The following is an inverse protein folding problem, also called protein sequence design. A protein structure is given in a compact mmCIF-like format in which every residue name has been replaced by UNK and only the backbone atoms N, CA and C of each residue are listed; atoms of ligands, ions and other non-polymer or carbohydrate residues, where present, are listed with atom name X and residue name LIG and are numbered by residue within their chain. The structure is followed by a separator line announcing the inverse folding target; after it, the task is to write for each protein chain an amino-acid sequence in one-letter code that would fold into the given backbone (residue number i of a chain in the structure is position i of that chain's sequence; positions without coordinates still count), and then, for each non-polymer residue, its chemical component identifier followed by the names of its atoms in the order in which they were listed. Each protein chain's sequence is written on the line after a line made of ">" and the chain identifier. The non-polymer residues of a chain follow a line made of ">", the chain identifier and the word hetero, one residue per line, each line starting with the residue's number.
data_IF_512230786044
#
_entry.id   IF_512230786044
#
_cell.length_a   1.000
_cell.length_b   1.000
_cell.length_c   1.000
_cell.angle_alpha   90.00
_cell.angle_beta   90.00
_cell.angle_gamma   90.00
#
_symmetry.space_group_name_H-M   'P 1'
#
loop_
_entity.id
_entity.type
_entity.pdbx_description
1 polymer ?
#
# COMPACT_ATOMS: atom_id res chain seq x y z
N UNK A 1 5.90 -24.06 3.05
CA UNK A 1 5.79 -22.51 2.35
C UNK A 1 4.04 -22.33 2.35
N UNK A 2 2.91 -22.47 1.97
CA UNK A 2 2.37 -22.00 1.89
C UNK A 2 1.42 -21.72 3.05
N UNK A 3 1.42 -22.31 4.67
CA UNK A 3 0.99 -22.98 5.83
C UNK A 3 1.64 -21.19 6.13
N UNK A 4 2.78 -20.70 6.34
CA UNK A 4 3.62 -20.04 6.76
C UNK A 4 3.20 -18.37 6.45
N UNK A 5 3.04 -18.36 4.88
CA UNK A 5 2.26 -17.66 4.21
C UNK A 5 1.18 -16.99 4.69
N UNK A 6 0.10 -17.87 4.95
CA UNK A 6 -0.78 -18.02 5.67
C UNK A 6 -1.24 -16.94 6.67
N UNK A 7 -0.20 -17.76 7.35
CA UNK A 7 -0.17 -17.29 8.99
C UNK A 7 0.70 -15.58 9.50
N UNK A 8 1.31 -15.62 8.26
CA UNK A 8 2.12 -13.81 8.33
C UNK A 8 0.81 -12.92 7.56
N UNK A 9 -0.03 -13.31 6.52
CA UNK A 9 -0.86 -12.63 6.27
C UNK A 9 -2.16 -12.65 7.41
N UNK A 10 -2.52 -13.68 7.84
CA UNK A 10 -3.45 -13.32 9.08
C UNK A 10 -3.13 -12.02 10.22
N UNK A 11 -1.08 -12.50 10.44
CA UNK A 11 -1.08 -11.26 11.15
C UNK A 11 -1.38 -9.90 10.60
N UNK A 12 -1.01 -9.89 9.38
CA UNK A 12 -1.38 -7.94 9.21
C UNK A 12 -2.97 -7.79 9.31
N UNK A 13 -3.81 -8.95 9.44
CA UNK A 13 -5.49 -8.75 10.31
C UNK A 13 -5.49 -8.31 11.55
N UNK A 14 -3.81 -8.43 11.92
CA UNK A 14 -3.78 -8.16 13.30
C UNK A 14 -4.15 -9.50 14.34
N UNK A 15 -4.28 -10.30 14.04
CA UNK A 15 -3.58 -11.46 14.73
C UNK A 15 -2.37 -11.60 14.91
N UNK A 16 -1.91 -12.59 16.58
CA UNK A 16 -0.61 -12.71 16.78
C UNK A 16 -0.27 -13.94 15.79
N UNK A 17 1.02 -14.35 16.00
CA UNK A 17 1.15 -15.69 15.43
C UNK A 17 0.64 -17.58 16.06
N UNK A 18 0.32 -17.23 17.51
CA UNK A 18 0.10 -17.83 18.07
C UNK A 18 -1.62 -18.05 17.99
N UNK A 19 -2.50 -16.73 18.09
CA UNK A 19 -3.84 -16.70 16.94
C UNK A 19 -4.35 -17.16 15.96
N UNK A 20 -2.98 -16.77 14.93
CA UNK A 20 -3.17 -17.39 13.55
C UNK A 20 -2.73 -18.53 13.48
N UNK A 21 -2.29 -19.35 14.50
CA UNK A 21 -1.86 -20.87 14.28
C UNK A 21 -3.47 -21.29 14.72
N UNK A 22 -3.77 -20.97 15.52
CA UNK A 22 -5.05 -21.59 16.47
C UNK A 22 -6.29 -21.17 15.48
N UNK A 23 -6.49 -20.20 14.84
CA UNK A 23 -7.22 -19.84 13.62
C UNK A 23 -7.90 -20.80 12.42
N UNK A 24 -6.61 -21.43 12.21
CA UNK A 24 -6.52 -22.01 11.05
C UNK A 24 -6.79 -23.65 11.97
N UNK A 25 -6.28 -23.81 13.01
CA UNK A 25 -6.62 -25.19 13.71
C UNK A 25 -8.39 -25.23 13.18
N UNK A 26 -8.71 -24.18 14.48
CA UNK A 26 -10.11 -24.17 14.26
C UNK A 26 -10.72 -24.18 13.00
N UNK A 27 -10.39 -23.61 12.01
CA UNK A 27 -11.07 -23.28 10.29
C UNK A 27 -10.90 -24.51 10.10
N UNK A 28 -9.85 -25.61 10.44
CA UNK A 28 -9.77 -27.03 8.79
C UNK A 28 -10.82 -27.76 10.22
N UNK A 29 -10.60 -27.82 11.85
CA UNK A 29 -11.45 -28.98 12.23
C UNK A 29 -12.60 -28.69 12.84
N UNK A 30 -13.24 -27.70 12.72
CA UNK A 30 -14.53 -27.17 13.22
C UNK A 30 -14.62 -26.69 14.92
N UNK A 31 -15.45 -27.49 15.51
CA UNK A 31 -15.40 -27.04 16.63
C UNK A 31 -14.52 -27.53 17.34
N UNK A 32 -13.63 -27.06 18.18
CA UNK A 32 -12.96 -27.48 19.25
C UNK A 32 -12.96 -26.90 20.79
N UNK A 33 -12.67 -27.83 21.52
CA UNK A 33 -12.35 -27.24 23.13
C UNK A 33 -10.91 -26.27 23.36
N UNK A 34 -10.84 -25.58 24.16
CA UNK A 34 -9.16 -25.07 24.23
C UNK A 34 -7.80 -26.31 25.04
N UNK A 35 -8.56 -27.79 25.03
CA UNK A 35 -8.00 -29.08 25.62
C UNK A 35 -7.63 -29.89 23.95
N UNK A 36 -8.28 -29.51 23.10
CA UNK A 36 -8.42 -30.06 22.13
C UNK A 36 -7.22 -29.39 20.58
N UNK A 37 -7.56 -28.13 21.37
CA UNK A 37 -7.28 -27.30 20.16
C UNK A 37 -5.29 -27.05 20.69
N UNK A 38 -4.93 -27.38 22.24
CA UNK A 38 -4.05 -27.50 22.84
C UNK A 38 -2.99 -29.02 22.41
N UNK A 39 -4.12 -30.00 22.09
CA UNK A 39 -3.87 -31.28 21.30
C UNK A 39 -3.53 -31.34 19.90
N UNK A 40 -3.98 -30.59 19.24
CA UNK A 40 -3.73 -30.39 18.09
C UNK A 40 -2.67 -29.13 17.42
N UNK A 41 -2.56 -28.18 17.75
CA UNK A 41 -1.59 -27.16 17.85
C UNK A 41 -0.28 -27.65 18.26
N UNK A 42 0.15 -28.28 19.57
CA UNK A 42 1.05 -28.43 20.18
C UNK A 42 1.30 -27.15 21.50
N UNK A 43 0.36 -26.07 21.54
CA UNK A 43 0.20 -24.92 21.93
C UNK A 43 0.29 -25.44 23.80
N UNK A 44 1.13 -24.67 24.36
CA UNK A 44 0.33 -24.84 26.34
C UNK A 44 -0.81 -24.64 26.31
N UNK A 45 -1.91 -24.90 27.41
CA UNK A 45 -3.03 -24.60 27.37
C UNK A 45 -3.42 -23.33 27.80
N UNK A 46 -2.64 -22.86 28.73
CA UNK A 46 -2.60 -21.63 28.96
C UNK A 46 -2.44 -20.79 27.88
N UNK A 47 -1.76 -20.46 27.20
CA UNK A 47 -1.62 -19.96 25.60
C UNK A 47 -2.68 -20.20 25.02
N UNK A 48 -3.19 -21.28 24.79
CA UNK A 48 -4.29 -21.95 23.74
C UNK A 48 -5.45 -20.71 24.91
N UNK A 49 -5.35 -21.29 25.98
CA UNK A 49 -7.12 -20.06 26.06
C UNK A 49 -6.52 -18.48 26.28
N UNK A 50 -5.79 -18.34 26.39
CA UNK A 50 -5.56 -16.66 26.28
C UNK A 50 -5.45 -16.23 24.25
N UNK A 51 -5.11 -16.94 23.64
CA UNK A 51 -4.92 -16.77 22.27
C UNK A 51 -6.65 -17.00 21.65
N UNK A 52 -7.68 -17.80 22.76
CA UNK A 52 -8.99 -18.31 22.00
C UNK A 52 -10.14 -16.49 22.28
N UNK A 53 -9.39 -16.50 23.55
CA UNK A 53 -10.05 -15.44 24.61
C UNK A 53 -9.74 -14.27 23.25
N UNK A 54 -8.64 -14.10 22.80
CA UNK A 54 -8.19 -13.32 21.87
C UNK A 54 -8.87 -13.07 20.43
N UNK A 55 -9.20 -14.12 20.56
CA UNK A 55 -9.67 -14.37 18.71
C UNK A 55 -11.32 -14.16 18.79
N UNK A 56 -11.73 -14.49 19.98
CA UNK A 56 -13.15 -13.88 20.11
C UNK A 56 -12.98 -12.51 20.56
N UNK A 57 -12.38 -12.02 21.12
CA UNK A 57 -12.45 -10.00 21.07
C UNK A 57 -12.16 -9.62 19.61
N UNK A 58 -10.86 -10.48 18.69
CA UNK A 58 -11.23 -9.49 17.60
C UNK A 58 -11.94 -10.01 16.49
N UNK A 59 -12.91 -10.62 17.09
CA UNK A 59 -13.78 -11.66 16.12
C UNK A 59 -13.51 -12.28 14.90
N UNK A 60 -12.28 -13.21 15.39
CA UNK A 60 -12.15 -14.21 14.73
C UNK A 60 -12.63 -15.50 15.13
N UNK A 61 -13.22 -15.42 16.20
CA UNK A 61 -13.83 -17.09 16.51
C UNK A 61 -14.98 -16.79 17.00
N UNK A 62 -15.85 -17.56 17.07
CA UNK A 62 -16.95 -17.68 17.83
C UNK A 62 -16.94 -18.58 19.26
N UNK A 63 -17.38 -18.14 20.14
CA UNK A 63 -17.85 -19.18 21.27
C UNK A 63 -19.11 -19.94 21.50
N UNK A 64 -19.00 -21.10 21.64
CA UNK A 64 -20.63 -21.87 21.69
C UNK A 64 -20.32 -22.68 23.02
N UNK A 65 -21.54 -21.55 23.65
CA UNK A 65 -21.60 -22.23 25.02
C UNK A 65 -22.21 -23.21 25.19
N UNK A 66 -21.88 -24.55 26.19
CA UNK A 66 -22.28 -25.65 26.67
C UNK A 66 -21.59 -26.32 27.93
N UNK A 67 -22.20 -27.44 27.83
CA UNK A 67 -21.16 -28.37 29.01
C UNK A 67 -20.02 -28.23 29.32
N UNK A 68 -19.45 -27.90 27.87
CA UNK A 68 -17.55 -27.13 27.94
C UNK A 68 -18.00 -26.23 26.87
N UNK A 69 -17.21 -25.48 26.86
CA UNK A 69 -16.56 -23.92 26.06
C UNK A 69 -16.50 -24.65 24.65
N UNK A 70 -16.74 -24.30 23.78
CA UNK A 70 -15.86 -24.96 22.38
C UNK A 70 -15.98 -23.61 21.22
N UNK A 71 -14.95 -23.30 20.66
CA UNK A 71 -15.13 -22.45 19.79
C UNK A 71 -14.48 -22.88 18.52
N UNK A 72 -14.97 -21.91 17.14
CA UNK A 72 -15.10 -22.28 15.97
C UNK A 72 -14.52 -21.27 15.33
N UNK A 73 -14.03 -20.99 14.02
CA UNK A 73 -13.13 -19.87 13.65
C UNK A 73 -14.71 -19.37 13.05
N UNK A 74 -14.27 -17.98 12.71
CA UNK A 74 -15.06 -17.09 11.74
C UNK A 74 -14.91 -17.46 10.02
N UNK A 75 -15.64 -17.38 9.24
CA UNK A 75 -15.12 -17.20 7.91
C UNK A 75 -14.58 -16.93 7.39
N UNK A 76 -13.10 -16.62 7.20
CA UNK A 76 -12.45 -15.73 6.29
C UNK A 76 -12.62 -14.86 5.74
N UNK A 77 -13.69 -14.75 4.55
CA UNK A 77 -13.99 -14.01 3.94
C UNK A 77 -15.02 -12.68 5.20
N UNK A 78 -15.84 -13.24 6.00
CA UNK A 78 -16.55 -12.54 6.89
C UNK A 78 -15.74 -11.63 7.69
N UNK A 79 -14.27 -12.44 8.30
CA UNK A 79 -13.78 -12.14 9.16
C UNK A 79 -12.82 -10.56 8.74
N UNK A 80 -12.36 -11.02 7.22
CA UNK A 80 -11.56 -9.80 6.75
C UNK A 80 -12.54 -8.58 6.08
N UNK A 81 -13.54 -8.84 6.02
CA UNK A 81 -14.64 -7.90 5.67
C UNK A 81 -15.46 -7.12 6.84
N UNK A 82 -15.53 -7.77 8.03
CA UNK A 82 -15.48 -6.79 9.23
C UNK A 82 -14.42 -6.25 9.93
N UNK A 83 -13.34 -6.59 9.58
CA UNK A 83 -12.01 -6.34 10.27
C UNK A 83 -11.97 -4.79 8.97
N UNK A 84 -11.93 -5.21 7.91
CA UNK A 84 -11.11 -3.81 6.92
C UNK A 84 -12.45 -2.73 7.03
N UNK A 85 -14.31 -2.89 7.45
CA UNK A 85 -14.80 -2.00 8.03
C UNK A 85 -14.72 -1.37 9.23
N UNK A 86 -14.42 -2.12 10.63
CA UNK A 86 -14.17 -1.53 11.52
C UNK A 86 -12.55 -0.84 11.52
N UNK A 87 -11.77 -0.69 10.64
CA UNK A 87 -10.18 -0.17 10.31
C UNK A 87 -10.91 1.09 9.39
N UNK A 88 -12.08 1.09 8.65
CA UNK A 88 -12.19 2.21 7.96
C UNK A 88 -12.89 3.55 8.87
N UNK A 89 -13.88 2.52 9.64
CA UNK A 89 -14.84 3.42 10.90
C UNK A 89 -13.83 4.25 11.83
N UNK A 90 -12.45 3.56 12.21
CA UNK A 90 -11.72 4.05 12.93
C UNK A 90 -11.01 5.09 12.56
N UNK A 91 -10.09 4.92 11.18
CA UNK A 91 -10.04 6.06 10.38
C UNK A 91 -10.61 7.21 10.53
N UNK A 92 -11.85 7.13 9.95
CA UNK A 92 -12.45 8.37 10.08
C UNK A 92 -12.79 8.66 11.36
N UNK A 93 -13.01 8.30 12.82
CA UNK A 93 -12.42 8.78 14.10
C UNK A 93 -11.18 9.30 13.96
N UNK A 94 -10.14 9.05 13.59
CA UNK A 94 -8.85 9.59 14.13
C UNK A 94 -9.06 10.68 13.00
N UNK A 95 -9.62 10.77 12.16
CA UNK A 95 -9.05 12.05 11.24
C UNK A 95 -10.13 13.26 11.49
N UNK A 96 -11.18 12.85 12.61
CA UNK A 96 -11.92 14.23 12.85
C UNK A 96 -11.35 14.61 14.42
N UNK A 97 -10.47 13.72 15.07
CA UNK A 97 -10.03 14.07 17.05
C UNK A 97 -8.56 14.00 17.00
N UNK A 98 -7.69 13.63 15.72
CA UNK A 98 -6.37 13.97 15.75
C UNK A 98 -6.10 15.34 16.02
N UNK A 99 -5.58 16.02 16.73
CA UNK A 99 -5.14 17.45 16.06
C UNK A 99 -4.60 17.93 15.19
N UNK A 100 -5.05 18.63 14.41
CA UNK A 100 -4.63 19.39 13.04
C UNK A 100 -2.67 19.25 13.35
N UNK A 101 -1.74 18.93 12.81
CA UNK A 101 -0.43 19.06 12.67
C UNK A 101 -0.10 20.88 12.51
N UNK A 102 0.77 20.96 13.43
CA UNK A 102 1.39 22.11 12.93
C UNK A 102 1.91 22.57 11.74
N UNK A 103 1.60 23.53 11.04
CA UNK A 103 2.34 23.50 9.52
C UNK A 103 3.20 22.75 9.33
N UNK A 104 3.40 22.35 8.01
CA UNK A 104 4.56 21.81 7.12
C UNK A 104 5.86 22.11 7.26
N UNK A 105 6.73 21.15 8.08
CA UNK A 105 8.06 22.03 7.62
C UNK A 105 8.42 21.80 6.10
N UNK A 106 8.97 23.25 6.57
CA UNK A 106 9.48 24.19 4.82
C UNK A 106 10.76 22.86 4.61
N UNK A 107 11.09 21.70 4.57
CA UNK A 107 11.90 21.38 4.56
C UNK A 107 11.83 19.88 3.55
N UNK A 108 13.06 19.04 3.90
CA UNK A 108 13.26 18.26 2.58
C UNK A 108 13.27 17.00 3.87
N UNK A 109 12.30 16.28 3.12
CA UNK A 109 11.30 14.48 4.00
C UNK A 109 12.19 13.77 3.31
N UNK A 110 13.07 13.00 4.04
CA UNK A 110 13.74 11.75 3.36
C UNK A 110 12.19 10.52 3.85
N UNK A 111 12.03 9.51 2.77
CA UNK A 111 11.33 8.87 3.00
C UNK A 111 12.20 7.69 2.31
N UNK A 112 12.17 6.35 3.45
CA UNK A 112 13.26 5.34 3.40
C UNK A 112 11.78 3.53 3.10
N UNK A 113 12.36 3.08 2.39
CA UNK A 113 11.70 1.91 2.01
C UNK A 113 10.84 1.91 1.30
N UNK A 114 10.71 0.63 0.37
CA UNK A 114 10.26 0.57 -1.02
C UNK A 114 8.64 0.60 -0.82
N UNK A 115 7.79 0.60 0.42
CA UNK A 115 6.63 0.66 0.80
C UNK A 115 6.14 1.68 1.13
N UNK A 116 6.56 1.79 2.42
CA UNK A 116 6.55 3.86 2.71
C UNK A 116 6.33 4.75 1.13
N UNK A 117 7.76 4.35 0.22
CA UNK A 117 7.73 5.25 -1.26
C UNK A 117 6.20 4.80 -1.69
N UNK A 118 6.13 3.98 -2.28
CA UNK A 118 4.80 3.09 -2.58
C UNK A 118 3.74 4.10 -2.29
N UNK A 119 3.32 3.87 -0.72
CA UNK A 119 2.37 4.94 -0.13
C UNK A 119 1.93 5.86 -0.79
N UNK A 120 3.80 6.27 -0.57
CA UNK A 120 3.91 8.15 -0.43
C UNK A 120 3.67 8.66 -2.30
N UNK A 121 3.63 7.58 -3.48
CA UNK A 121 3.07 8.13 -4.33
C UNK A 121 2.03 7.49 -4.48
N UNK A 122 1.24 6.75 -4.28
CA UNK A 122 -0.43 6.49 -4.53
C UNK A 122 -1.10 7.79 -3.61
N UNK A 123 -0.44 8.32 -2.16
CA UNK A 123 -1.20 9.35 -1.90
C UNK A 123 -0.86 10.20 -2.48
N UNK A 124 -0.33 11.00 -3.44
CA UNK A 124 0.20 11.91 -4.10
C UNK A 124 -0.41 12.14 -5.29
N UNK A 125 -0.45 11.03 -6.04
CA UNK A 125 -1.44 11.05 -7.37
C UNK A 125 -2.90 11.04 -6.68
N UNK A 126 -3.41 10.44 -5.43
CA UNK A 126 -4.89 10.75 -5.50
C UNK A 126 -5.02 12.00 -5.11
N UNK A 127 -4.27 12.52 -4.48
CA UNK A 127 -4.49 14.08 -3.55
C UNK A 127 -3.86 15.44 -4.56
N UNK A 128 -3.61 14.92 -6.18
CA UNK A 128 -3.15 15.85 -6.92
C UNK A 128 -4.77 16.46 -7.49
N UNK A 129 -4.85 18.12 -7.94
CA UNK A 129 -5.53 18.45 -8.02
C UNK A 129 -5.72 18.96 -9.71
N UNK A 130 -4.75 19.00 -10.65
CA UNK A 130 -4.62 19.73 -12.02
C UNK A 130 -3.87 18.95 -12.54
N UNK A 131 -2.60 18.20 -12.21
CA UNK A 131 -1.64 17.71 -13.24
C UNK A 131 -0.53 16.85 -12.56
N UNK A 132 0.07 16.09 -13.18
CA UNK A 132 1.10 14.60 -12.47
C UNK A 132 1.78 14.93 -13.75
N UNK A 133 3.14 14.80 -13.09
CA UNK A 133 4.71 14.64 -14.17
C UNK A 133 4.88 13.48 -13.68
N UNK A 134 5.12 12.31 -13.82
CA UNK A 134 5.68 11.02 -13.42
C UNK A 134 6.78 10.21 -14.60
N UNK A 135 7.90 9.84 -13.73
CA UNK A 135 8.87 9.54 -14.40
C UNK A 135 9.27 8.62 -13.71
N UNK A 136 9.06 7.05 -14.33
CA UNK A 136 9.64 6.19 -13.18
C UNK A 136 9.56 4.67 -14.59
N UNK A 137 10.63 3.52 -13.72
CA UNK A 137 10.33 2.46 -14.79
C UNK A 137 8.96 1.84 -14.98
N UNK A 138 8.62 1.51 -16.58
CA UNK A 138 7.66 0.95 -16.72
C UNK A 138 6.96 0.13 -15.51
N UNK A 139 7.92 -0.91 -15.21
CA UNK A 139 7.31 -2.30 -14.08
C UNK A 139 6.87 -1.44 -13.12
N UNK A 140 7.07 -0.23 -12.61
CA UNK A 140 6.48 0.64 -11.20
C UNK A 140 4.92 1.78 -12.41
N UNK A 141 5.43 1.96 -13.24
CA UNK A 141 3.87 2.29 -13.49
C UNK A 141 2.73 1.11 -13.59
N UNK A 142 3.18 0.46 -13.91
CA UNK A 142 1.96 -0.77 -13.98
C UNK A 142 1.86 -1.22 -12.55
N UNK A 143 2.36 -0.89 -11.73
CA UNK A 143 1.91 -1.16 -10.87
C UNK A 143 1.06 -0.13 -9.76
N UNK A 144 0.91 0.88 -10.67
CA UNK A 144 0.44 2.01 -10.02
C UNK A 144 -1.13 2.22 -11.20
N UNK A 145 -1.29 1.08 -12.33
CA UNK A 145 -1.99 1.38 -13.20
C UNK A 145 -3.23 1.94 -13.11
N UNK A 146 -3.79 0.93 -11.74
CA UNK A 146 -5.67 1.27 -11.51
C UNK A 146 -5.61 3.29 -10.70
N UNK A 147 -4.62 3.71 -10.16
CA UNK A 147 -4.53 4.53 -9.21
C UNK A 147 -4.43 5.72 -11.02
N UNK A 148 -3.66 5.52 -11.51
CA UNK A 148 -3.42 6.45 -12.41
C UNK A 148 -4.73 6.30 -14.06
N UNK A 149 -5.27 5.58 -13.89
CA UNK A 149 -6.84 5.08 -14.76
C UNK A 149 -7.82 6.53 -14.08
N UNK A 150 -7.60 6.12 -12.96
CA UNK A 150 -8.86 6.88 -11.64
C UNK A 150 -8.31 8.39 -11.84
N UNK A 151 -6.67 8.69 -11.75
CA UNK A 151 -6.53 9.85 -11.86
C UNK A 151 -6.69 10.70 -13.51
N UNK A 152 -6.79 10.29 -14.81
CA UNK A 152 -7.08 10.14 -16.05
C UNK A 152 -8.93 10.39 -15.53
N UNK A 153 -9.72 9.60 -15.25
CA UNK A 153 -11.16 9.66 -15.34
C UNK A 153 -10.91 11.20 -14.71
N UNK A 154 -10.81 11.42 -14.03
CA UNK A 154 -11.03 12.38 -13.33
C UNK A 154 -10.20 14.10 -13.80
N UNK A 155 -9.84 13.45 -15.33
CA UNK A 155 -9.58 14.56 -16.00
C UNK A 155 -8.26 15.48 -15.94
N UNK A 156 -7.59 14.85 -15.13
CA UNK A 156 -5.94 15.11 -14.26
C UNK A 156 -5.35 15.22 -15.56
N UNK A 157 -4.58 16.39 -15.88
CA UNK A 157 -3.12 16.02 -16.58
C UNK A 157 -1.99 15.29 -16.42
N UNK A 158 -2.05 13.79 -16.96
CA UNK A 158 -1.30 13.01 -16.75
C UNK A 158 0.01 12.97 -17.79
N UNK A 159 1.60 12.85 -17.63
CA UNK A 159 2.23 13.01 -18.26
C UNK A 159 3.19 11.84 -17.96
N UNK A 160 3.47 11.11 -18.58
CA UNK A 160 4.39 9.54 -18.37
C UNK A 160 5.86 9.90 -18.81
N UNK A 161 7.37 9.52 -18.36
CA UNK A 161 8.37 9.18 -19.04
C UNK A 161 8.97 7.99 -18.43
N UNK A 162 8.55 6.82 -19.25
CA UNK A 162 8.62 5.59 -19.16
C UNK A 162 10.05 5.15 -20.77
N UNK A 163 10.00 4.10 -20.17
CA UNK A 163 10.82 2.95 -20.69
C UNK A 163 10.53 1.67 -21.42
N UNK A 164 8.89 1.88 -21.75
CA UNK A 164 8.19 1.20 -22.43
C UNK A 164 6.76 1.75 -22.21
N UNK A 165 6.22 0.67 -23.97
CA UNK A 165 4.76 1.66 -24.01
C UNK A 165 3.91 0.50 -22.87
N UNK A 166 2.97 1.36 -22.53
CA UNK A 166 1.58 1.37 -21.64
C UNK A 166 0.38 1.86 -22.80
N UNK A 167 -0.92 0.92 -22.83
CA UNK A 167 -1.95 1.59 -22.56
C UNK A 167 -2.54 2.75 -22.33
N UNK A 168 -2.09 2.91 -20.93
CA UNK A 168 -2.62 4.66 -20.66
C UNK A 168 -2.51 5.98 -21.85
N UNK A 169 -1.88 5.71 -22.59
CA UNK A 169 -2.27 6.44 -23.67
C UNK A 169 -3.48 6.39 -24.67
N UNK A 170 -3.92 5.74 -24.64
CA UNK A 170 -5.23 5.45 -25.53
C UNK A 170 -6.61 6.05 -24.28
N UNK A 171 -6.11 6.10 -22.95
CA UNK A 171 -7.05 6.46 -21.94
C UNK A 171 -6.99 7.72 -22.48
N UNK A 172 -5.75 8.65 -22.27
CA UNK A 172 -5.46 10.38 -22.27
C UNK A 172 -4.37 10.69 -21.73
N UNK A 173 -3.43 9.58 -21.12
CA UNK A 173 -2.21 9.93 -20.90
C UNK A 173 -1.15 10.58 -21.61
N UNK A 174 -0.45 11.43 -21.99
CA UNK A 174 1.05 12.02 -22.96
C UNK A 174 1.43 10.85 -22.16
N UNK A 175 2.61 10.32 -22.98
CA UNK A 175 3.48 9.48 -23.00
C UNK A 175 4.96 9.66 -23.89
N UNK A 176 6.21 9.85 -22.98
CA UNK A 176 7.25 10.14 -23.39
C UNK A 176 8.12 9.05 -23.51
N UNK A 177 8.85 8.18 -24.28
CA UNK A 177 9.15 6.66 -23.87
C UNK A 177 10.65 7.14 -24.52
N UNK A 178 11.44 6.19 -23.02
CA UNK A 178 13.19 6.99 -23.11
C UNK A 178 13.80 5.37 -23.40
N UNK A 179 14.63 5.12 -23.58
CA UNK A 179 15.77 4.10 -23.78
C UNK A 179 15.63 3.39 -22.66
N UNK A 180 16.17 3.90 -21.51
CA UNK A 180 15.96 3.30 -20.23
C UNK A 180 15.94 4.00 -18.96
N UNK A 181 14.81 3.55 -17.48
CA UNK A 181 14.72 4.27 -16.63
C UNK A 181 15.16 3.93 -15.60
N UNK A 182 15.93 2.61 -15.53
CA UNK A 182 16.67 2.04 -13.96
C UNK A 182 15.77 1.73 -13.41
N UNK A 183 16.11 2.23 -12.09
CA UNK A 183 16.06 2.49 -11.12
C UNK A 183 15.02 3.84 -10.74
N UNK A 184 15.30 5.11 -11.66
CA UNK A 184 14.98 6.53 -11.24
C UNK A 184 13.25 6.46 -10.66
N UNK A 185 13.17 7.48 -9.53
CA UNK A 185 11.75 7.63 -9.90
C UNK A 185 11.64 9.10 -9.50
N UNK A 186 10.90 10.39 -10.29
CA UNK A 186 10.21 11.63 -10.44
C UNK A 186 9.10 11.90 -10.36
N UNK A 187 8.67 12.17 -9.46
CA UNK A 187 7.43 12.43 -9.80
C UNK A 187 6.89 13.66 -8.96
N UNK A 188 5.73 14.79 -10.01
CA UNK A 188 5.65 15.79 -9.57
C UNK A 188 4.34 16.36 -9.66
N UNK A 189 3.43 16.79 -8.78
CA UNK A 189 2.10 16.60 -8.59
C UNK A 189 1.97 18.85 -8.21
N UNK A 190 0.95 18.95 -9.39
CA UNK A 190 0.22 20.38 -9.15
C UNK A 190 1.38 21.36 -9.54
N UNK A 191 2.95 21.09 -9.74
CA UNK A 191 4.01 22.36 -10.11
C UNK A 191 4.50 22.82 -8.13
N UNK A 192 3.88 21.47 -7.04
CA UNK A 192 3.71 22.44 -5.57
C UNK A 192 4.42 21.34 -4.99
N UNK A 193 4.54 20.26 -5.12
CA UNK A 193 5.24 19.24 -4.80
C UNK A 193 6.39 18.56 -5.29
N UNK A 194 7.69 17.85 -5.61
CA UNK A 194 8.54 16.71 -5.60
C UNK A 194 8.22 15.84 -4.67
N UNK A 195 8.40 14.57 -5.36
CA UNK A 195 9.18 12.94 -4.90
C UNK A 195 10.29 12.61 -5.86
N UNK A 196 11.57 12.58 -5.28
CA UNK A 196 12.67 11.86 -6.40
C UNK A 196 13.30 11.24 -5.83
N UNK A 197 14.06 10.03 -5.81
CA UNK A 197 15.27 9.04 -5.34
C UNK A 197 14.92 7.51 -6.55
N UNK A 198 15.51 6.78 -6.00
CA UNK A 198 15.18 5.52 -6.51
C UNK A 198 14.71 4.03 -5.95
N UNK A 199 13.66 3.38 -6.94
CA UNK A 199 13.07 2.20 -6.71
C UNK A 199 13.41 1.00 -6.92
N UNK A 200 14.34 0.29 -6.23
CA UNK A 200 14.63 -1.10 -6.70
C UNK A 200 13.38 -2.45 -6.04
N UNK A 201 12.96 -1.70 -5.36
CA UNK A 201 11.97 -2.75 -4.67
C UNK A 201 12.07 -3.37 -3.65
N UNK A 202 13.82 -2.92 -2.58
CA UNK A 202 14.25 -2.98 -1.52
C UNK A 202 14.32 -2.72 -0.44
N UNK A 203 14.19 -3.03 1.06
CA UNK A 203 13.90 -1.87 2.27
C UNK A 203 15.35 -0.64 2.49
N UNK A 204 15.84 -0.50 1.27
CA UNK A 204 17.18 0.02 1.51
C UNK A 204 16.93 1.39 0.50
N UNK A 205 15.65 1.24 -0.67
CA UNK A 205 15.26 2.56 -1.30
C UNK A 205 15.03 3.44 -0.37
N UNK A 206 15.79 4.71 -1.04
CA UNK A 206 15.01 6.09 -0.44
C UNK A 206 14.73 7.68 -1.63
N UNK A 207 13.82 7.95 -0.85
CA UNK A 207 13.37 8.93 -1.98
C UNK A 207 13.66 10.45 -1.24
N UNK A 208 13.60 11.42 -1.99
CA UNK A 208 13.56 13.13 -0.90
C UNK A 208 11.82 13.64 -1.73
N UNK A 209 11.15 14.02 -0.29
CA UNK A 209 10.17 14.56 -0.84
C UNK A 209 10.21 15.96 -0.30
N UNK A 210 9.44 16.94 -1.06
CA UNK A 210 9.96 18.53 -0.56
C UNK A 210 8.80 18.91 -1.29
N UNK A 211 8.20 20.58 -1.02
CA UNK A 211 7.42 21.16 -1.59
C UNK A 211 7.95 22.82 -1.41
N UNK A 212 9.44 23.03 -1.08
CA UNK A 212 10.31 23.94 -1.50
C UNK A 212 10.37 24.19 -3.12
N UNK A 213 9.61 25.99 -3.29
CA UNK A 213 10.11 25.94 -4.49
C UNK A 213 11.01 26.30 -5.57
N UNK A 214 11.91 26.66 -4.81
CA UNK A 214 13.36 26.11 -5.79
C UNK A 214 13.85 24.65 -6.09
N UNK A 215 13.27 23.33 -5.38
CA UNK A 215 13.90 21.91 -5.00
C UNK A 215 12.90 21.74 -6.97
N UNK A 216 11.33 22.19 -6.37
CA UNK A 216 10.14 21.97 -7.64
C UNK A 216 10.82 22.75 -8.55
N UNK A 217 11.22 24.06 -8.95
CA UNK A 217 12.05 24.62 -10.28
C UNK A 217 13.12 23.62 -10.95
N UNK A 218 13.76 23.56 -9.90
CA UNK A 218 15.09 22.26 -10.59
C UNK A 218 14.38 21.11 -11.27
N UNK A 219 13.34 20.15 -10.23
CA UNK A 219 12.83 19.18 -10.85
C UNK A 219 12.17 19.13 -12.10
N UNK A 220 11.45 20.42 -12.37
CA UNK A 220 10.19 21.08 -13.56
C UNK A 220 11.21 21.09 -14.15
N UNK A 221 12.03 21.63 -14.75
CA UNK A 221 13.04 22.26 -15.75
C UNK A 221 13.86 21.12 -15.96
N UNK A 222 14.59 20.00 -15.21
CA UNK A 222 14.94 18.83 -15.39
C UNK A 222 13.91 17.66 -16.24
N UNK A 223 12.85 17.74 -15.86
CA UNK A 223 11.65 16.89 -16.64
C UNK A 223 11.90 17.72 -17.77
N UNK A 224 11.22 19.22 -18.11
CA UNK A 224 10.86 19.74 -19.45
C UNK A 224 12.17 19.39 -20.40
N UNK A 225 13.13 19.61 -19.86
CA UNK A 225 14.86 19.41 -20.86
C UNK A 225 14.76 17.65 -21.03
N UNK A 226 14.26 16.90 -20.66
CA UNK A 226 14.21 15.37 -20.72
C UNK A 226 13.17 15.29 -21.56
N UNK A 227 11.55 16.20 -21.64
CA UNK A 227 11.02 16.05 -23.04
C UNK A 227 11.51 16.45 -23.80
N UNK A 228 12.12 17.91 -24.20
CA UNK A 228 12.36 18.00 -25.01
C UNK A 228 13.41 17.13 -25.66
N UNK A 229 14.13 16.76 -24.75
CA UNK A 229 14.93 16.25 -25.70
C UNK A 229 14.45 14.94 -26.48
N UNK A 230 13.42 13.96 -25.89
CA UNK A 230 12.91 12.65 -26.63
C UNK A 230 12.32 13.28 -27.50
N UNK A 231 11.57 14.66 -27.80
CA UNK A 231 10.85 15.60 -28.90
C UNK A 231 11.94 15.78 -29.90
N UNK A 232 13.20 15.51 -29.98
CA UNK A 232 13.75 15.92 -30.39
C UNK A 232 14.49 15.00 -31.06
N UNK A 233 14.96 13.82 -30.58
CA UNK A 233 15.19 12.25 -30.87
C UNK A 233 13.98 11.53 -31.90
N UNK A 234 12.56 12.34 -31.56
CA UNK A 234 11.80 11.77 -32.33
C UNK A 234 11.07 10.71 -31.68
N UNK A 235 11.57 9.99 -30.69
CA UNK A 235 11.18 9.03 -30.04
C UNK A 235 9.42 9.51 -29.46
N UNK A 236 8.60 9.55 -29.92
CA UNK A 236 7.01 10.01 -29.89
C UNK A 236 6.50 8.62 -29.71
N UNK A 237 5.79 8.09 -28.79
CA UNK A 237 4.70 6.91 -28.95
C UNK A 237 3.64 7.18 -29.93
N UNK A 238 3.44 6.84 -31.31
CA UNK A 238 2.61 7.34 -32.08
C UNK A 238 1.60 6.86 -31.19
#
# INVERSE_FOLDING_TARGET
>A
MEYQNVVEQLTEFGLTRQEASIYLCLYQNGELNGYETAKYTGISRSNVYSALAGLVEKGAAYLIEGASSKYTAVPVQEFCVNKIRNLQELAEELEKNVPKAKVATDGYITIEGYQHIYDKVLHMLESAQYRIYLSAPHTFIEKLREVLCEVIDRRKKLVLITDAQTNLAERGAIIYLTDCKETQLRLIIDSAYVLTGEITGSSGDTCLFSGQTNFVNVFKEALHNEIKLIELTGEKAE
#
